data_IF_426688749670
#
_entry.id   IF_426688749670
#
_cell.length_a   1.000
_cell.length_b   1.000
_cell.length_c   1.000
_cell.angle_alpha   90.00
_cell.angle_beta   90.00
_cell.angle_gamma   90.00
#
_symmetry.space_group_name_H-M   'P 1'
#
loop_
_entity.id
_entity.type
_entity.pdbx_description
1 polymer ?
#
# COMPACT_ATOMS: atom_id res chain seq x y z
N UNK A 1 -11.55 -15.41 6.10
CA UNK A 1 -11.26 -15.35 7.59
C UNK A 1 -10.73 -13.68 7.71
N UNK A 2 -11.97 -13.01 8.13
CA UNK A 2 -11.99 -12.11 8.19
C UNK A 2 -11.27 -11.34 9.38
N UNK A 3 -10.23 -10.84 10.21
CA UNK A 3 -9.90 -10.30 11.17
C UNK A 3 -9.77 -8.91 11.01
N UNK A 4 -11.06 -8.24 11.19
CA UNK A 4 -11.27 -7.15 11.37
C UNK A 4 -10.63 -6.38 13.26
N UNK A 5 -9.50 -6.02 13.52
CA UNK A 5 -8.93 -5.38 14.54
C UNK A 5 -8.80 -3.80 15.13
N UNK A 6 -9.78 -3.34 14.75
CA UNK A 6 -9.61 -1.79 14.44
C UNK A 6 -9.47 -1.25 15.79
N UNK A 7 -8.65 -1.83 16.77
CA UNK A 7 -8.41 -1.83 18.10
C UNK A 7 -7.31 -1.12 18.44
N UNK A 8 -6.87 -0.45 17.85
CA UNK A 8 -6.16 1.21 18.06
C UNK A 8 -6.76 2.21 17.24
N UNK A 9 -6.89 3.03 18.10
CA UNK A 9 -7.21 4.19 18.03
C UNK A 9 -6.51 5.87 17.23
N UNK A 10 -5.25 5.08 17.69
CA UNK A 10 -3.95 5.76 17.38
C UNK A 10 -2.74 4.66 17.20
N UNK A 11 -2.47 3.86 16.31
CA UNK A 11 -1.65 3.51 15.28
C UNK A 11 -0.50 4.48 15.05
N UNK A 12 -0.25 5.63 14.83
CA UNK A 12 0.73 6.80 14.47
C UNK A 12 1.39 6.54 15.96
N UNK A 13 0.82 7.01 17.01
CA UNK A 13 1.40 7.53 18.02
C UNK A 13 2.32 6.90 18.71
N UNK A 14 1.97 5.31 18.69
CA UNK A 14 2.51 4.28 19.10
C UNK A 14 3.71 3.95 18.11
N UNK A 15 3.40 4.04 16.87
CA UNK A 15 5.08 3.62 15.67
C UNK A 15 6.09 5.31 15.68
N UNK A 16 5.24 6.16 16.18
CA UNK A 16 5.98 7.24 16.29
C UNK A 16 6.76 7.40 16.99
N UNK A 17 6.80 6.76 18.58
CA UNK A 17 7.25 6.44 19.77
C UNK A 17 7.94 5.23 19.97
N UNK A 18 8.13 4.30 18.97
CA UNK A 18 8.65 3.11 18.69
C UNK A 18 10.04 3.37 17.95
N UNK A 19 9.77 4.42 16.86
CA UNK A 19 10.79 5.15 16.39
C UNK A 19 11.64 5.96 16.85
N UNK A 20 10.91 6.85 17.81
CA UNK A 20 12.27 7.58 18.49
C UNK A 20 13.03 6.79 19.45
N UNK A 21 12.34 5.84 19.98
CA UNK A 21 13.32 4.96 21.05
C UNK A 21 14.67 3.90 20.39
N UNK A 22 14.18 3.73 19.08
CA UNK A 22 15.05 2.96 18.20
C UNK A 22 15.99 3.94 18.17
N UNK A 23 15.89 4.99 17.94
CA UNK A 23 16.50 6.15 17.14
C UNK A 23 17.84 6.54 18.28
N UNK A 24 17.17 6.64 20.04
CA UNK A 24 17.49 7.20 20.97
C UNK A 24 18.61 5.82 21.15
N UNK A 25 17.86 5.13 21.63
CA UNK A 25 18.65 3.96 21.79
C UNK A 25 19.47 3.11 21.35
N UNK A 26 19.54 2.62 19.41
CA UNK A 26 19.50 1.81 19.18
C UNK A 26 18.92 0.37 19.06
N UNK A 27 17.77 0.45 19.62
CA UNK A 27 17.29 -1.07 19.58
C UNK A 27 16.45 -1.32 18.64
N UNK A 28 17.10 -2.45 18.25
CA UNK A 28 16.48 -2.89 16.98
C UNK A 28 14.97 -3.57 17.37
N UNK A 29 13.76 -2.88 16.91
CA UNK A 29 12.11 -3.02 16.97
C UNK A 29 12.01 -4.32 15.74
N UNK A 30 11.12 -5.08 16.25
CA UNK A 30 10.04 -5.77 15.35
C UNK A 30 8.76 -5.95 15.67
N UNK A 31 8.04 -5.82 14.75
CA UNK A 31 6.71 -5.59 14.69
C UNK A 31 6.07 -6.45 13.47
N UNK A 32 4.46 -6.59 13.95
CA UNK A 32 3.49 -6.99 13.04
C UNK A 32 2.42 -6.11 12.63
N UNK A 33 2.06 -5.84 11.55
CA UNK A 33 1.81 -4.69 11.25
C UNK A 33 0.91 -5.30 10.33
N UNK A 34 -0.88 -5.28 10.42
CA UNK A 34 -1.87 -5.30 8.88
C UNK A 34 -2.17 -4.10 8.22
N UNK A 35 -1.37 -3.17 8.47
CA UNK A 35 -1.30 -1.91 7.31
C UNK A 35 -0.17 -2.26 6.15
N UNK A 36 -0.04 -1.90 5.23
CA UNK A 36 1.25 -2.36 4.28
C UNK A 36 1.71 -0.87 3.83
N UNK A 37 0.92 0.58 4.02
CA UNK A 37 1.33 1.30 3.70
C UNK A 37 1.89 2.25 5.32
N UNK A 38 1.74 1.47 6.29
CA UNK A 38 1.87 2.06 7.82
C UNK A 38 3.08 1.24 7.53
N UNK A 39 3.07 0.04 7.49
CA UNK A 39 4.73 -0.75 7.28
C UNK A 39 5.67 -0.22 6.40
N UNK A 40 5.70 0.45 5.45
CA UNK A 40 6.54 1.27 4.12
C UNK A 40 7.26 2.86 5.24
N UNK A 41 5.90 3.08 5.71
CA UNK A 41 6.40 4.64 6.41
C UNK A 41 6.78 4.47 7.88
N UNK A 42 6.98 3.32 8.42
CA UNK A 42 7.60 3.37 9.70
C UNK A 42 9.22 2.42 9.34
N UNK A 43 9.44 1.51 8.89
CA UNK A 43 9.90 0.23 8.47
C UNK A 43 10.99 0.19 7.16
N UNK A 44 12.26 0.64 7.34
CA UNK A 44 13.23 0.08 6.36
C UNK A 44 13.21 -1.15 5.77
N UNK A 45 12.73 -2.25 6.58
CA UNK A 45 12.84 -3.20 5.81
C UNK A 45 11.51 -4.39 6.41
N UNK A 46 10.78 -4.86 5.42
CA UNK A 46 9.85 -5.52 5.09
C UNK A 46 9.55 -6.96 5.12
N UNK A 47 9.19 -8.09 5.90
CA UNK A 47 9.14 -9.43 5.53
C UNK A 47 7.78 -9.70 5.26
N UNK A 48 7.74 -9.80 4.14
CA UNK A 48 5.70 -10.67 3.48
C UNK A 48 5.84 -12.71 4.17
N UNK A 49 4.94 -12.44 4.25
CA UNK A 49 4.69 -14.20 4.76
C UNK A 49 3.01 -14.36 3.86
N UNK A 50 2.96 -15.17 3.30
CA UNK A 50 2.09 -16.01 2.27
C UNK A 50 2.31 -17.76 2.76
N UNK A 51 0.99 -18.15 3.15
CA UNK A 51 0.50 -19.15 3.10
C UNK A 51 1.64 -19.88 3.94
N UNK A 52 1.49 -19.61 5.55
CA UNK A 52 2.51 -19.62 6.61
C UNK A 52 4.32 -19.57 6.28
N UNK A 53 4.71 -18.94 5.02
CA UNK A 53 5.70 -19.26 4.74
C UNK A 53 6.26 -17.70 4.32
N UNK A 54 7.80 -17.58 4.44
CA UNK A 54 8.17 -16.16 3.96
C UNK A 54 7.70 -16.16 2.22
N UNK A 55 7.31 -15.58 1.94
CA UNK A 55 7.28 -15.03 0.39
C UNK A 55 8.27 -14.16 -0.02
N UNK A 56 8.59 -12.98 0.70
CA UNK A 56 9.41 -12.14 0.41
C UNK A 56 10.20 -11.25 1.70
N UNK A 57 11.07 -11.11 1.74
CA UNK A 57 12.13 -10.24 2.64
C UNK A 57 12.89 -9.17 1.86
N UNK A 58 12.70 -7.59 2.61
CA UNK A 58 13.38 -7.00 1.73
C UNK A 58 13.86 -5.71 1.83
N UNK A 59 13.69 -4.16 1.47
CA UNK A 59 13.63 -2.83 1.45
C UNK A 59 12.55 -2.88 0.92
N UNK A 60 11.69 -1.36 1.81
CA UNK A 60 10.57 -1.15 0.84
C UNK A 60 9.80 -0.94 0.23
N UNK A 61 11.11 -0.70 -0.33
CA UNK A 61 10.82 -0.85 -2.45
C UNK A 61 11.10 -1.58 -2.88
N UNK A 62 11.69 -2.95 -2.28
CA UNK A 62 11.55 -4.24 -2.92
C UNK A 62 10.27 -4.50 -2.78
N UNK A 63 10.24 -5.12 -1.75
CA UNK A 63 8.76 -5.83 -1.39
C UNK A 63 7.42 -4.85 -1.44
N UNK A 64 7.14 -3.50 -1.59
CA UNK A 64 5.93 -2.69 -2.13
C UNK A 64 6.01 -2.78 -3.51
N UNK A 65 5.83 -3.70 -4.00
CA UNK A 65 5.58 -3.94 -5.57
C UNK A 65 3.95 -4.25 -6.03
N UNK A 66 3.80 -4.13 -7.03
CA UNK A 66 2.52 -4.41 -7.60
C UNK A 66 2.05 -5.94 -7.55
N UNK A 67 3.90 -6.52 -7.95
CA UNK A 67 3.65 -7.83 -7.85
C UNK A 67 3.42 -8.72 -6.87
N UNK A 68 4.28 -8.41 -5.75
CA UNK A 68 3.88 -8.73 -4.67
C UNK A 68 2.96 -8.57 -3.96
N UNK A 69 2.30 -7.78 -3.93
CA UNK A 69 0.90 -7.50 -3.47
C UNK A 69 -0.12 -8.07 -4.32
N UNK A 70 -0.05 -8.77 -5.86
CA UNK A 70 -0.83 -9.55 -6.15
C UNK A 70 -0.67 -10.77 -5.98
N UNK A 71 0.54 -11.30 -5.48
CA UNK A 71 0.99 -12.68 -5.33
C UNK A 71 0.58 -12.68 -3.31
N UNK A 72 0.80 -12.03 -2.90
CA UNK A 72 0.76 -12.10 -1.64
C UNK A 72 -1.00 -11.96 -0.55
N UNK A 73 -1.52 -10.78 -1.86
CA UNK A 73 -2.77 -10.20 -1.10
C UNK A 73 -3.77 -10.45 -1.86
N UNK A 74 -3.39 -10.77 -3.02
CA UNK A 74 -4.44 -11.29 -4.44
C UNK A 74 -5.23 -10.19 -4.75
N UNK A 75 -4.28 -8.82 -3.90
CA UNK A 75 -5.17 -7.38 -4.90
C UNK A 75 -4.83 -6.80 -5.96
N UNK A 76 -5.07 -5.98 -6.87
CA UNK A 76 -5.38 -5.42 -8.11
C UNK A 76 -4.63 -3.82 -6.97
N UNK A 77 -3.44 -3.55 -7.46
CA UNK A 77 -3.20 -1.91 -6.93
C UNK A 77 -2.20 -1.27 -7.71
N UNK A 78 -2.05 0.07 -7.83
CA UNK A 78 -1.02 0.83 -8.05
C UNK A 78 -0.26 1.47 -6.78
N UNK A 79 1.02 1.15 -7.00
CA UNK A 79 2.36 1.52 -6.01
C UNK A 79 2.77 2.88 -6.93
N UNK A 80 2.76 4.25 -6.05
CA UNK A 80 2.85 5.37 -5.89
C UNK A 80 3.98 5.87 -5.00
N UNK A 81 4.39 6.93 -5.17
CA UNK A 81 5.37 7.50 -3.76
C UNK A 81 4.71 8.31 -3.10
N UNK A 82 4.42 8.24 -1.66
CA UNK A 82 3.79 9.06 -0.54
C UNK A 82 4.58 10.48 -0.38
N UNK A 83 3.65 11.47 -1.16
CA UNK A 83 3.59 12.86 -1.02
C UNK A 83 4.05 13.25 -0.33
N UNK A 84 3.97 12.81 1.29
CA UNK A 84 4.19 13.06 1.99
C UNK A 84 6.05 12.09 2.96
N UNK A 85 6.21 11.46 2.68
CA UNK A 85 7.66 10.65 3.07
C UNK A 85 8.28 9.83 2.11
N UNK A 86 7.98 10.52 1.06
CA UNK A 86 8.45 9.64 -0.28
C UNK A 86 8.56 8.20 -0.44
N UNK A 87 8.40 7.11 0.83
CA UNK A 87 8.37 6.00 0.18
C UNK A 87 7.46 5.75 -0.66
N UNK A 88 7.06 4.25 -0.65
CA UNK A 88 6.43 3.45 -1.66
C UNK A 88 4.68 3.46 -0.36
N UNK A 89 3.77 4.00 -1.48
CA UNK A 89 2.53 3.68 -0.81
C UNK A 89 1.25 2.87 -1.84
N UNK A 90 0.63 2.05 -1.36
CA UNK A 90 0.10 1.13 -2.14
C UNK A 90 -1.54 1.36 -2.37
N UNK A 91 -2.14 1.73 -3.65
CA UNK A 91 -3.61 2.06 -3.54
C UNK A 91 -4.08 0.82 -4.26
N UNK A 92 -5.67 0.13 -3.89
CA UNK A 92 -6.35 -0.36 -4.02
C UNK A 92 -7.11 -0.39 -5.41
N UNK A 93 -7.16 -1.10 -6.38
CA UNK A 93 -8.17 -0.98 -7.16
C UNK A 93 -9.30 -1.46 -6.96
N UNK A 94 -9.71 -0.94 -6.91
CA UNK A 94 -11.43 -1.53 -6.28
C UNK A 94 -12.45 -1.70 -7.39
N UNK A 95 -13.04 -2.96 -7.63
CA UNK A 95 -13.95 -2.78 -9.14
C UNK A 95 -15.15 -1.63 -9.10
N UNK A 96 -15.21 -1.36 -8.30
CA UNK A 96 -16.10 -0.35 -7.73
C UNK A 96 -15.65 1.56 -7.97
N UNK A 97 -14.54 1.33 -7.96
CA UNK A 97 -13.65 2.93 -8.58
C UNK A 97 -13.25 2.81 -9.82
N UNK A 98 -13.62 2.25 -10.71
CA UNK A 98 -13.76 2.36 -12.16
C UNK A 98 -13.96 3.67 -12.79
N UNK A 99 -13.18 5.09 -12.06
CA UNK A 99 -13.07 6.10 -13.01
C UNK A 99 -13.49 5.61 -14.35
N UNK A 100 -14.29 6.29 -14.90
CA UNK A 100 -15.20 6.12 -16.26
C UNK A 100 -14.08 6.81 -17.29
N UNK A 101 -13.07 6.90 -17.67
CA UNK A 101 -12.05 7.73 -18.53
C UNK A 101 -12.14 7.01 -19.48
N UNK A 102 -12.39 6.59 -20.52
CA UNK A 102 -12.16 5.98 -21.85
C UNK A 102 -13.40 6.75 -22.77
N UNK A 103 -12.91 7.75 -23.15
CA UNK A 103 -13.38 7.96 -24.83
C UNK A 103 -14.77 8.36 -25.27
N UNK A 104 -15.34 9.03 -25.33
CA UNK A 104 -16.74 9.38 -25.46
C UNK A 104 -16.62 10.92 -26.40
N UNK A 105 -15.53 11.14 -27.28
CA UNK A 105 -15.06 12.40 -27.65
C UNK A 105 -15.73 11.84 -29.63
N UNK A 106 -16.56 11.63 -29.98
CA UNK A 106 -16.80 11.99 -31.28
C UNK A 106 -17.78 12.75 -31.33
N UNK A 107 -17.14 13.98 -31.65
CA UNK A 107 -17.57 14.72 -32.53
C UNK A 107 -18.47 14.33 -34.03
N UNK A 108 -19.55 14.79 -33.87
CA UNK A 108 -20.55 15.43 -35.15
C UNK A 108 -20.16 15.87 -36.34
N UNK A 109 -19.87 14.73 -37.29
CA UNK A 109 -19.81 15.49 -38.47
C UNK A 109 -20.91 15.16 -39.30
N UNK A 110 -21.63 15.97 -39.97
CA UNK A 110 -22.93 16.51 -40.21
C UNK A 110 -23.51 15.61 -41.41
N UNK A 111 -24.93 15.84 -41.57
CA UNK A 111 -25.61 15.21 -42.81
C UNK A 111 -26.39 16.34 -42.69
N UNK A 112 -26.86 17.59 -43.19
CA UNK A 112 -27.56 17.99 -43.79
C UNK A 112 -27.99 18.04 -45.86
N UNK A 113 -28.83 17.62 -45.90
CA UNK A 113 -29.44 18.23 -47.25
C UNK A 113 -30.44 17.49 -47.30
N UNK A 114 -31.46 18.72 -47.50
CA UNK A 114 -32.64 18.82 -48.33
C UNK A 114 -32.37 18.31 -49.50
#
# INVERSE_FOLDING_TARGET
>A
MLSFNDEIDHPIEVLDLLTDLNREHGTRVVMVLHDLNLAARYVDRIVALATDKIHAAGTQGDILTEETVAEVFSLRTRIIRDPVSDTPMMIPIGRHNRAERDGGHARSAGAGTD
#
